data_IF_823331070182
#
_entry.id   IF_823331070182
#
_cell.length_a   1.000
_cell.length_b   1.000
_cell.length_c   1.000
_cell.angle_alpha   90.00
_cell.angle_beta   90.00
_cell.angle_gamma   90.00
#
_symmetry.space_group_name_H-M   'P 1'
#
loop_
_entity.id
_entity.type
_entity.pdbx_description
1 polymer ?
#
# COMPACT_ATOMS: atom_id res chain seq x y z
N UNK A 1 -9.66 0.77 8.59
CA UNK A 1 -9.36 0.22 6.99
C UNK A 1 -8.84 0.98 6.18
N UNK A 2 -7.74 0.23 5.20
CA UNK A 2 -6.95 1.33 4.30
C UNK A 2 -7.20 0.48 2.81
N UNK A 3 -7.43 0.87 1.79
CA UNK A 3 -7.59 0.78 0.65
C UNK A 3 -6.33 1.36 -0.17
N UNK A 4 -5.54 0.55 -0.77
CA UNK A 4 -4.54 1.14 -1.70
C UNK A 4 -4.95 0.40 -3.15
N UNK A 5 -4.57 1.80 -4.00
CA UNK A 5 -5.00 1.47 -5.31
C UNK A 5 -3.78 1.65 -6.09
N UNK A 6 -2.89 0.64 -7.24
CA UNK A 6 -2.05 0.86 -7.75
C UNK A 6 -2.56 1.92 -9.34
N UNK A 7 -2.12 2.50 -9.95
CA UNK A 7 -1.85 3.27 -10.97
C UNK A 7 -0.94 3.34 -11.69
N UNK A 8 -0.37 2.74 -13.27
CA UNK A 8 0.02 3.08 -13.92
C UNK A 8 0.89 4.73 -14.33
N UNK A 9 1.75 5.00 -14.21
CA UNK A 9 2.03 6.68 -13.94
C UNK A 9 2.34 6.72 -15.53
N UNK A 10 2.53 5.51 -16.33
CA UNK A 10 2.53 5.76 -18.12
C UNK A 10 1.84 5.79 -18.20
N UNK A 11 0.34 4.83 -17.99
CA UNK A 11 -0.65 4.57 -19.02
C UNK A 11 -2.27 5.00 -18.24
N UNK A 12 -1.93 5.50 -17.22
CA UNK A 12 -2.92 5.61 -16.03
C UNK A 12 -4.26 4.67 -15.69
N UNK A 13 -3.93 3.40 -16.05
CA UNK A 13 -4.35 2.40 -15.91
C UNK A 13 -3.82 1.49 -14.61
N UNK A 14 -4.83 0.68 -13.97
CA UNK A 14 -4.76 0.24 -12.86
C UNK A 14 -3.69 -1.21 -12.93
N UNK A 15 -2.98 -1.26 -12.11
CA UNK A 15 -2.03 -2.70 -11.97
C UNK A 15 -2.19 -3.49 -10.99
N UNK A 16 -2.93 -4.75 -11.73
CA UNK A 16 -3.12 -6.04 -11.38
C UNK A 16 -1.87 -7.16 -10.89
N UNK A 17 -2.36 -7.55 -9.58
CA UNK A 17 -0.97 -8.60 -9.61
C UNK A 17 -0.03 -8.44 -8.86
N UNK A 18 0.21 -7.14 -8.39
CA UNK A 18 1.48 -6.67 -7.90
C UNK A 18 1.10 -6.78 -6.23
N UNK A 19 2.23 -6.86 -5.50
CA UNK A 19 2.27 -7.73 -4.43
C UNK A 19 2.35 -6.46 -3.35
N UNK A 20 1.58 -5.93 -2.36
CA UNK A 20 1.24 -4.77 -2.03
C UNK A 20 1.49 -5.38 -0.09
N UNK A 21 2.45 -4.33 0.87
CA UNK A 21 2.40 -4.64 2.13
C UNK A 21 2.82 -3.22 2.79
N UNK A 22 2.09 -3.36 3.66
CA UNK A 22 1.97 -1.94 5.10
C UNK A 22 3.09 -2.39 5.91
N UNK A 23 3.96 -1.52 6.81
CA UNK A 23 4.91 -1.58 7.36
C UNK A 23 4.58 -0.20 8.26
N UNK A 24 4.69 -0.31 9.61
CA UNK A 24 4.50 0.60 10.87
C UNK A 24 6.13 0.80 10.90
N UNK A 25 6.53 2.13 10.60
CA UNK A 25 7.79 2.86 11.36
C UNK A 25 7.88 2.90 13.02
N UNK A 26 6.78 3.20 13.54
CA UNK A 26 6.98 3.45 14.96
C UNK A 26 7.73 2.07 15.65
N UNK A 27 8.73 2.57 16.27
CA UNK A 27 9.88 1.99 16.84
C UNK A 27 9.25 1.01 17.80
N UNK A 28 8.01 1.34 18.48
CA UNK A 28 7.87 -0.27 18.98
C UNK A 28 6.37 -1.34 18.33
N UNK A 29 6.35 -0.34 17.24
CA UNK A 29 5.23 -1.88 16.62
C UNK A 29 6.11 -1.90 15.58
N UNK A 30 7.52 -3.13 15.47
CA UNK A 30 7.90 -3.85 13.87
C UNK A 30 6.77 -4.64 13.78
N UNK A 31 5.91 -3.78 12.53
CA UNK A 31 4.89 -4.63 12.20
C UNK A 31 4.75 -4.47 10.32
N UNK A 32 5.23 -6.00 9.83
CA UNK A 32 4.38 -5.53 8.23
C UNK A 32 3.15 -6.40 8.36
N UNK A 33 2.24 -5.65 7.64
CA UNK A 33 1.36 -6.56 7.21
C UNK A 33 1.31 -7.87 6.02
N UNK A 34 0.82 -9.01 6.26
CA UNK A 34 0.55 -9.88 4.85
C UNK A 34 0.38 -9.04 3.79
N UNK A 35 1.43 -9.60 2.79
CA UNK A 35 1.96 -9.04 1.65
C UNK A 35 0.28 -9.81 0.52
N UNK A 36 -0.91 -8.71 0.41
CA UNK A 36 -1.53 -8.58 -0.39
C UNK A 36 -1.55 -8.56 -1.80
N UNK A 37 -2.17 -9.32 -3.36
CA UNK A 37 -2.02 -8.60 -4.40
C UNK A 37 -3.18 -7.87 -4.62
N UNK A 38 -2.96 -6.90 -5.56
CA UNK A 38 -3.80 -5.84 -6.21
C UNK A 38 -4.83 -6.93 -7.01
N UNK A 39 -6.33 -6.39 -7.19
CA UNK A 39 -7.17 -7.34 -8.00
C UNK A 39 -6.80 -6.15 -9.73
N UNK A 40 -8.34 -6.37 -10.38
CA UNK A 40 -8.29 -5.91 -11.72
C UNK A 40 -8.50 -4.54 -11.87
N UNK A 41 -9.13 -3.67 -10.49
CA UNK A 41 -9.10 -2.52 -10.10
C UNK A 41 -7.65 -1.76 -9.45
N UNK A 42 -6.69 -2.76 -9.82
CA UNK A 42 -5.28 -2.04 -9.04
C UNK A 42 -5.37 -2.13 -7.78
N UNK A 43 -6.51 -2.66 -7.05
CA UNK A 43 -7.30 -2.08 -5.62
C UNK A 43 -6.45 -3.30 -4.66
N UNK A 44 -6.23 -3.18 -3.44
CA UNK A 44 -5.58 -4.19 -2.08
C UNK A 44 -6.54 -3.37 -1.00
N UNK A 45 -7.02 -4.30 0.18
CA UNK A 45 -7.37 -3.63 0.94
C UNK A 45 -6.74 -4.11 2.61
N UNK A 46 -6.11 -3.45 3.52
CA UNK A 46 -6.00 -4.01 4.63
C UNK A 46 -6.64 -3.19 5.96
N UNK A 47 -6.99 -3.94 6.76
CA UNK A 47 -7.57 -3.93 7.77
C UNK A 47 -6.64 -3.59 9.07
N UNK A 48 -6.11 -2.13 8.87
CA UNK A 48 -5.11 -1.69 9.77
C UNK A 48 -5.71 -0.77 10.42
N UNK A 49 -5.36 -0.02 11.57
CA UNK A 49 -5.62 1.21 11.89
C UNK A 49 -4.85 2.45 11.45
N UNK A 50 -5.29 3.59 11.21
CA UNK A 50 -4.50 4.61 10.37
C UNK A 50 -3.16 4.43 11.42
N UNK A 51 -2.21 4.90 10.39
CA UNK A 51 -0.82 5.00 10.84
C UNK A 51 -0.14 6.69 10.15
N UNK A 52 0.54 6.85 11.27
CA UNK A 52 0.88 8.52 10.86
C UNK A 52 1.83 8.31 10.45
N UNK A 53 2.99 7.75 10.98
CA UNK A 53 4.02 6.81 10.12
C UNK A 53 4.07 5.47 9.30
N UNK A 54 3.64 5.07 8.61
CA UNK A 54 3.44 4.20 7.56
C UNK A 54 4.84 3.75 6.61
N UNK A 55 4.37 2.88 5.85
CA UNK A 55 5.67 2.62 4.64
C UNK A 55 4.84 1.68 3.65
N UNK A 56 4.64 1.68 2.58
CA UNK A 56 4.26 1.20 1.62
C UNK A 56 5.23 0.57 0.81
N UNK A 57 4.67 -0.62 0.62
CA UNK A 57 5.71 -1.58 -0.24
C UNK A 57 4.83 -1.90 -1.48
N UNK A 58 6.18 -1.65 -2.68
CA UNK A 58 5.09 -3.10 -3.59
C UNK A 58 6.62 -3.82 -4.22
N UNK A 59 6.09 -5.04 -4.33
CA UNK A 59 7.37 -5.73 -4.83
C UNK A 59 8.25 -6.04 -3.98
N UNK A 60 7.96 -5.61 -2.74
CA UNK A 60 9.16 -5.31 -1.61
C UNK A 60 9.90 -3.85 -2.20
N UNK A 61 9.40 -3.06 -2.78
CA UNK A 61 10.35 -1.92 -2.53
C UNK A 61 9.61 -0.82 -2.22
N UNK A 62 10.02 0.35 -1.01
CA UNK A 62 9.35 0.80 -0.18
C UNK A 62 8.65 2.17 -1.36
N UNK A 63 7.88 2.50 -1.81
CA UNK A 63 6.82 3.46 -3.17
C UNK A 63 6.47 4.47 -2.18
N UNK A 64 5.84 4.38 -0.84
CA UNK A 64 5.37 5.53 -0.34
C UNK A 64 5.85 6.00 1.05
N UNK A 65 6.18 6.63 1.95
CA UNK A 65 6.08 6.89 2.97
C UNK A 65 5.22 8.03 4.15
N UNK A 66 4.85 7.92 4.84
CA UNK A 66 4.06 9.15 5.81
C UNK A 66 2.67 8.55 5.80
N UNK A 67 1.66 9.53 6.38
CA UNK A 67 0.43 8.81 6.56
C UNK A 67 -0.34 7.77 6.08
N UNK A 68 -0.58 6.60 6.70
CA UNK A 68 -1.76 5.83 5.80
C UNK A 68 -2.66 5.77 6.67
N UNK A 69 -3.64 6.43 5.24
CA UNK A 69 -5.01 6.31 6.09
C UNK A 69 -6.10 6.23 4.80
N UNK A 70 -7.51 5.46 4.94
CA UNK A 70 -8.65 5.77 4.28
C UNK A 70 -8.00 4.88 2.34
N UNK A 71 -8.58 5.82 1.42
CA UNK A 71 -8.01 5.69 0.56
C UNK A 71 -6.79 6.73 0.06
N UNK A 72 -6.03 5.46 -0.61
CA UNK A 72 -4.61 6.18 -1.18
C UNK A 72 -4.35 5.35 -2.79
N UNK A 73 -4.07 6.17 -3.51
CA UNK A 73 -3.74 6.39 -4.84
C UNK A 73 -2.35 6.31 -4.89
N UNK A 74 -1.60 5.17 -5.52
CA UNK A 74 0.00 5.53 -5.66
C UNK A 74 0.32 5.37 -7.35
N UNK A 75 0.92 6.37 -7.72
CA UNK A 75 0.95 5.84 -9.05
C UNK A 75 2.87 5.19 -9.21
N UNK A 76 2.88 4.61 -10.06
CA UNK A 76 4.20 3.54 -10.51
C UNK A 76 4.80 3.71 -11.35
#
# INVERSE_FOLDING_TARGET
>A
MVIIQLISAKTGQPIKGKAVGVGNNDFLKLGQTERKRTNERGEVEFSIEPWANGTIYVDGNSVHKGKINGFMRIPL
#
